data_IF_853944431464
#
_entry.id   IF_853944431464
#
_cell.length_a   1.000
_cell.length_b   1.000
_cell.length_c   1.000
_cell.angle_alpha   90.00
_cell.angle_beta   90.00
_cell.angle_gamma   90.00
#
_symmetry.space_group_name_H-M   'P 1'
#
loop_
_entity.id
_entity.type
_entity.pdbx_description
1 polymer ?
#
# COMPACT_ATOMS: atom_id res chain seq x y z
N UNK A 1 11.88 27.97 -26.42
CA UNK A 1 12.58 27.37 -24.61
C UNK A 1 12.62 28.53 -24.10
N UNK A 2 11.40 28.18 -23.07
CA UNK A 2 11.37 29.21 -21.58
C UNK A 2 12.55 27.89 -20.29
N UNK A 3 13.08 28.73 -19.71
CA UNK A 3 13.52 28.33 -18.50
C UNK A 3 12.85 28.98 -17.26
N UNK A 4 12.56 28.61 -15.92
CA UNK A 4 11.51 29.10 -14.68
C UNK A 4 12.70 28.52 -14.04
N UNK A 5 12.99 29.18 -12.97
CA UNK A 5 13.18 28.57 -11.72
C UNK A 5 12.40 27.79 -10.71
N UNK A 6 12.76 26.93 -9.53
CA UNK A 6 12.04 26.36 -9.18
C UNK A 6 12.55 25.92 -7.61
N UNK A 7 12.18 25.49 -6.65
CA UNK A 7 13.00 25.32 -5.28
C UNK A 7 13.37 23.74 -6.20
N UNK A 8 12.72 22.94 -6.70
CA UNK A 8 13.49 21.88 -7.52
C UNK A 8 15.03 21.63 -8.87
N UNK A 9 14.82 22.92 -9.15
CA UNK A 9 15.84 23.01 -10.32
C UNK A 9 15.20 23.93 -11.08
N UNK A 10 15.70 24.39 -12.34
CA UNK A 10 15.19 24.73 -13.37
C UNK A 10 14.33 23.98 -14.10
N UNK A 11 13.01 24.64 -14.53
CA UNK A 11 12.17 23.62 -15.31
C UNK A 11 12.19 24.60 -17.02
N UNK A 12 12.76 23.24 -17.53
CA UNK A 12 12.36 23.66 -18.91
C UNK A 12 11.56 23.62 -20.15
N UNK A 13 10.41 24.74 -20.48
CA UNK A 13 9.83 24.56 -21.10
C UNK A 13 9.95 24.60 -22.70
N UNK A 14 10.20 23.63 -23.57
CA UNK A 14 9.69 23.68 -24.75
C UNK A 14 9.46 24.33 -25.98
N UNK A 15 8.20 24.48 -25.14
CA UNK A 15 6.78 25.65 -25.92
C UNK A 15 6.56 26.41 -25.01
N UNK A 16 5.68 27.23 -25.73
CA UNK A 16 4.65 28.31 -24.51
C UNK A 16 3.53 27.74 -24.18
N UNK A 17 3.21 27.91 -23.10
CA UNK A 17 2.25 26.99 -22.22
C UNK A 17 1.44 28.32 -21.34
N UNK A 18 0.11 27.85 -20.70
CA UNK A 18 -1.41 28.92 -20.21
C UNK A 18 0.20 29.11 -19.38
N UNK A 19 -0.17 30.73 -18.55
CA UNK A 19 0.89 31.37 -17.76
C UNK A 19 -0.47 31.07 -16.53
N UNK A 20 -1.26 30.86 -16.26
CA UNK A 20 -2.06 30.76 -15.24
C UNK A 20 -1.71 29.05 -14.51
N UNK A 21 -2.21 28.29 -15.49
CA UNK A 21 -1.24 26.59 -15.37
C UNK A 21 -0.31 26.83 -15.11
N UNK A 22 0.36 27.34 -15.78
CA UNK A 22 1.98 27.17 -15.32
C UNK A 22 1.88 28.13 -13.82
N UNK A 23 1.17 29.29 -13.15
CA UNK A 23 1.62 29.47 -12.11
C UNK A 23 1.01 28.98 -11.12
N UNK A 24 0.26 27.62 -11.40
CA UNK A 24 -0.65 26.80 -10.02
C UNK A 24 0.45 25.80 -9.95
N UNK A 25 1.12 24.71 -11.08
CA UNK A 25 2.15 23.95 -11.10
C UNK A 25 3.66 24.53 -10.31
N UNK A 26 3.88 26.18 -10.37
CA UNK A 26 4.66 26.53 -9.61
C UNK A 26 4.76 26.79 -8.43
N UNK A 27 3.24 27.19 -7.87
CA UNK A 27 2.62 27.38 -6.69
C UNK A 27 2.79 25.64 -5.50
N UNK A 28 2.00 25.33 -6.27
CA UNK A 28 2.16 23.18 -6.25
C UNK A 28 3.37 22.89 -6.01
N UNK A 29 4.63 23.19 -6.88
CA UNK A 29 5.76 22.69 -6.83
C UNK A 29 6.48 23.09 -5.33
N UNK A 30 6.29 24.46 -4.36
CA UNK A 30 6.50 24.69 -3.33
C UNK A 30 6.24 24.19 -2.44
N UNK A 31 4.95 23.70 -1.89
CA UNK A 31 4.09 23.28 -1.15
C UNK A 31 5.24 21.40 -1.46
N UNK A 32 4.97 20.84 -2.59
CA UNK A 32 5.28 19.45 -2.91
C UNK A 32 6.70 19.45 -2.39
N UNK A 33 7.50 20.63 -2.35
CA UNK A 33 9.18 20.41 -2.15
C UNK A 33 9.01 20.66 -0.57
N UNK A 34 8.23 21.32 0.29
CA UNK A 34 8.38 21.30 1.64
C UNK A 34 7.40 20.24 2.24
N UNK A 35 6.62 19.72 1.79
CA UNK A 35 6.34 18.07 2.10
C UNK A 35 7.16 17.44 2.57
N UNK A 36 7.93 17.21 0.51
CA UNK A 36 8.88 15.75 0.71
C UNK A 36 9.69 15.74 1.19
N UNK A 37 10.55 17.34 1.90
CA UNK A 37 11.60 17.97 2.27
C UNK A 37 11.04 17.23 4.18
N UNK A 38 10.33 17.45 4.40
CA UNK A 38 10.23 17.33 5.82
C UNK A 38 9.54 15.47 5.85
N UNK A 39 9.50 15.00 4.83
CA UNK A 39 9.05 13.61 4.87
C UNK A 39 10.00 12.63 5.68
N UNK A 40 9.75 11.78 6.70
CA UNK A 40 10.94 10.79 6.95
C UNK A 40 10.87 9.39 5.72
N UNK A 41 9.54 9.51 4.89
CA UNK A 41 8.99 8.77 4.29
C UNK A 41 9.47 8.40 2.72
N UNK A 42 9.99 10.47 1.91
CA UNK A 42 10.25 10.09 0.97
C UNK A 42 11.75 11.02 0.78
N UNK A 43 12.11 10.97 -0.58
CA UNK A 43 13.69 11.75 -0.29
C UNK A 43 13.87 12.52 -1.54
N UNK A 44 14.26 13.57 -1.88
CA UNK A 44 14.59 14.58 -2.58
C UNK A 44 15.43 14.43 -3.55
N UNK A 45 15.55 13.75 -4.49
CA UNK A 45 17.02 13.88 -5.56
C UNK A 45 16.79 14.73 -6.56
N UNK A 46 18.01 15.96 -5.73
CA UNK A 46 18.25 17.04 -6.33
C UNK A 46 19.46 17.44 -7.15
N UNK A 47 20.33 16.77 -7.25
CA UNK A 47 21.73 16.67 -7.80
C UNK A 47 21.96 16.67 -9.40
N UNK A 48 20.39 15.75 -10.08
CA UNK A 48 20.68 15.75 -11.04
C UNK A 48 19.83 16.36 -11.94
N UNK A 49 19.83 16.73 -13.69
CA UNK A 49 19.25 17.85 -14.19
C UNK A 49 17.73 17.36 -14.44
N UNK A 50 17.56 16.50 -13.95
CA UNK A 50 15.63 15.94 -13.38
C UNK A 50 15.88 15.50 -12.40
N UNK A 51 14.96 16.06 -11.57
CA UNK A 51 14.39 15.86 -9.99
C UNK A 51 13.80 14.96 -10.00
N UNK A 52 13.77 14.06 -9.09
CA UNK A 52 13.19 12.65 -8.70
C UNK A 52 12.66 13.06 -7.21
N UNK A 53 11.37 12.23 -6.72
CA UNK A 53 10.85 11.76 -5.35
C UNK A 53 10.77 10.64 -5.58
N UNK A 54 11.85 9.76 -4.39
CA UNK A 54 11.94 8.31 -4.42
C UNK A 54 11.38 8.17 -2.63
N UNK A 55 10.67 7.41 -2.15
CA UNK A 55 10.10 6.32 -1.27
C UNK A 55 11.35 5.93 -0.36
N UNK A 56 11.26 6.14 0.59
CA UNK A 56 12.21 5.36 1.60
C UNK A 56 11.50 5.14 2.78
N UNK A 57 10.49 4.47 3.11
CA UNK A 57 9.19 3.15 3.58
C UNK A 57 9.52 2.18 3.62
N UNK A 58 10.09 1.60 3.05
CA UNK A 58 10.50 0.01 2.37
C UNK A 58 9.87 -0.39 0.68
N UNK A 59 10.18 -1.58 0.47
CA UNK A 59 10.46 -1.77 -1.04
C UNK A 59 8.13 -2.26 -0.87
N UNK A 60 8.39 -2.41 -2.45
CA UNK A 60 8.86 -2.13 -3.24
C UNK A 60 9.40 -0.58 -3.52
N UNK A 61 10.54 0.42 -3.79
CA UNK A 61 10.84 1.54 -4.30
C UNK A 61 9.82 2.33 -5.47
N UNK A 62 8.79 3.42 -4.93
CA UNK A 62 8.37 3.99 -5.51
C UNK A 62 9.25 5.95 -6.07
N UNK A 63 9.82 5.87 -7.74
CA UNK A 63 10.13 6.93 -7.99
C UNK A 63 9.04 7.96 -8.73
N UNK A 64 9.05 9.70 -8.42
CA UNK A 64 8.35 10.67 -9.21
C UNK A 64 9.18 11.21 -10.08
N UNK A 65 9.19 11.43 -11.71
CA UNK A 65 10.24 12.48 -11.99
C UNK A 65 9.06 13.30 -12.00
N UNK A 66 9.45 14.41 -11.37
CA UNK A 66 8.69 15.51 -11.26
C UNK A 66 8.31 16.51 -12.41
N UNK A 67 9.65 17.08 -13.03
CA UNK A 67 9.40 17.56 -14.14
C UNK A 67 8.74 17.10 -15.60
N UNK A 68 9.26 15.64 -15.48
CA UNK A 68 8.71 15.01 -16.87
C UNK A 68 6.75 14.85 -16.45
N UNK A 69 6.27 14.75 -15.21
CA UNK A 69 4.64 15.27 -14.73
C UNK A 69 4.03 16.03 -15.40
N UNK A 70 4.73 17.51 -14.85
CA UNK A 70 4.65 18.92 -15.32
C UNK A 70 4.40 19.32 -16.70
N UNK A 71 5.89 18.80 -17.01
CA UNK A 71 5.85 19.02 -18.90
C UNK A 71 4.91 17.91 -19.47
N UNK A 72 4.05 17.03 -19.12
CA UNK A 72 3.46 16.26 -19.93
C UNK A 72 2.11 16.97 -19.55
N UNK A 73 1.49 16.94 -18.76
CA UNK A 73 0.37 18.05 -18.25
C UNK A 73 0.58 19.21 -18.83
N UNK A 74 1.58 19.83 -18.69
CA UNK A 74 1.11 21.44 -19.04
C UNK A 74 1.56 21.11 -21.29
N UNK A 75 2.44 20.57 -21.12
CA UNK A 75 2.21 20.50 -22.77
C UNK A 75 1.16 19.66 -23.69
N UNK A 76 0.93 18.24 -23.25
CA UNK A 76 0.56 17.52 -23.91
C UNK A 76 -1.08 17.10 -23.19
N UNK A 77 -1.63 17.60 -22.16
CA UNK A 77 -2.68 17.70 -21.61
C UNK A 77 -2.98 16.02 -20.98
N UNK A 78 -1.70 15.46 -20.65
CA UNK A 78 -1.71 14.01 -19.96
C UNK A 78 -1.62 14.10 -18.44
N UNK A 79 -2.66 13.71 -17.99
CA UNK A 79 -3.01 13.30 -16.52
C UNK A 79 -2.56 12.23 -15.64
N UNK A 80 -1.85 11.72 -16.19
CA UNK A 80 -0.43 10.54 -15.86
C UNK A 80 0.37 11.25 -15.47
N UNK A 81 0.78 10.51 -13.85
CA UNK A 81 1.71 10.51 -13.16
C UNK A 81 3.35 9.91 -14.00
N UNK A 82 4.32 10.36 -14.10
CA UNK A 82 5.40 9.52 -14.64
C UNK A 82 5.85 9.03 -13.75
N UNK A 83 5.56 7.94 -12.88
CA UNK A 83 6.18 6.73 -11.78
C UNK A 83 6.73 5.87 -12.02
N UNK A 84 8.03 5.18 -11.46
CA UNK A 84 8.42 3.65 -11.70
C UNK A 84 8.54 3.21 -10.11
N UNK A 85 7.98 2.09 -9.93
CA UNK A 85 7.95 1.17 -9.04
C UNK A 85 9.08 0.07 -9.25
N UNK A 86 10.06 -0.06 -8.52
CA UNK A 86 11.07 -1.02 -8.85
C UNK A 86 11.81 -1.30 -10.03
N UNK A 87 12.10 0.46 -10.64
CA UNK A 87 12.84 0.58 -11.92
C UNK A 87 11.59 0.32 -13.45
N UNK A 88 10.69 -0.54 -12.84
CA UNK A 88 9.17 -0.22 -14.18
C UNK A 88 8.18 1.03 -14.20
N UNK A 89 7.99 1.21 -15.16
CA UNK A 89 7.22 2.55 -15.27
C UNK A 89 5.46 2.04 -14.96
N UNK A 90 5.21 2.69 -13.76
CA UNK A 90 3.89 2.48 -13.55
C UNK A 90 2.88 3.70 -13.63
N UNK A 91 1.83 3.95 -14.34
CA UNK A 91 0.82 4.90 -14.65
C UNK A 91 -0.37 5.00 -13.84
N UNK A 92 -0.05 5.64 -12.78
CA UNK A 92 -1.15 6.93 -11.68
C UNK A 92 -2.01 7.43 -12.81
N UNK A 93 -3.44 7.52 -13.06
CA UNK A 93 -4.51 7.91 -13.40
C UNK A 93 -4.75 9.04 -12.15
N UNK A 94 -4.74 10.19 -12.36
CA UNK A 94 -5.08 10.90 -11.65
C UNK A 94 -7.24 11.26 -12.30
N UNK A 95 -7.99 10.73 -10.97
CA UNK A 95 -8.97 10.60 -11.45
C UNK A 95 -10.00 12.15 -11.53
N UNK A 96 -9.58 12.87 -12.13
CA UNK A 96 -9.32 14.29 -12.49
C UNK A 96 -10.81 14.70 -13.32
N UNK A 97 -11.41 13.83 -13.59
CA UNK A 97 -12.71 13.69 -14.27
C UNK A 97 -13.65 15.00 -14.40
N UNK A 98 -13.53 15.87 -13.63
CA UNK A 98 -13.92 17.26 -13.10
C UNK A 98 -13.00 18.66 -13.10
N UNK A 99 -12.18 18.63 -13.57
CA UNK A 99 -10.82 19.83 -13.63
C UNK A 99 -9.74 19.76 -14.05
N UNK A 100 -9.62 20.51 -15.54
CA UNK A 100 -8.32 20.47 -16.25
C UNK A 100 -7.11 21.22 -15.51
N UNK A 101 -7.82 22.30 -14.56
CA UNK A 101 -7.38 23.48 -13.65
C UNK A 101 -6.42 22.54 -12.64
N UNK A 102 -6.38 21.31 -12.27
CA UNK A 102 -5.88 21.09 -10.98
C UNK A 102 -4.22 20.41 -11.77
N UNK A 103 -3.07 21.24 -11.05
CA UNK A 103 -1.63 20.99 -11.33
C UNK A 103 -1.33 19.30 -11.20
N UNK A 104 -0.39 19.16 -11.82
CA UNK A 104 0.36 17.58 -11.56
C UNK A 104 1.15 17.80 -10.32
N UNK A 105 1.42 18.86 -9.38
CA UNK A 105 2.12 18.67 -8.22
C UNK A 105 0.72 18.30 -7.34
N UNK A 106 -0.27 18.54 -7.27
CA UNK A 106 -1.52 18.35 -6.44
C UNK A 106 -1.51 16.84 -6.44
N UNK A 107 -1.56 16.05 -7.37
CA UNK A 107 -1.56 14.36 -7.54
C UNK A 107 0.12 13.69 -7.10
N UNK A 108 1.15 14.60 -7.16
CA UNK A 108 1.75 14.21 -6.42
C UNK A 108 2.29 14.41 -4.80
N UNK A 109 1.50 15.35 -4.59
CA UNK A 109 1.42 15.89 -3.15
C UNK A 109 0.57 14.72 -2.21
N UNK A 110 -0.70 14.06 -3.29
CA UNK A 110 -1.43 13.18 -2.67
C UNK A 110 -0.65 11.97 -2.24
N UNK A 111 -0.02 11.35 -3.57
CA UNK A 111 0.77 10.24 -3.56
C UNK A 111 1.85 10.33 -2.51
N UNK A 112 2.43 11.74 -1.89
CA UNK A 112 3.73 11.80 -0.90
C UNK A 112 2.64 11.11 0.31
N UNK A 113 1.57 12.25 0.28
CA UNK A 113 0.74 11.91 1.71
C UNK A 113 0.19 10.47 2.00
N UNK A 114 -0.38 9.60 0.94
CA UNK A 114 -0.33 8.12 0.82
C UNK A 114 0.40 7.25 1.50
N UNK A 115 1.74 7.81 1.15
CA UNK A 115 3.05 6.80 1.61
C UNK A 115 3.36 7.46 2.97
N UNK A 116 3.15 8.44 2.76
CA UNK A 116 3.18 9.18 4.40
C UNK A 116 2.00 8.75 5.42
N UNK A 117 1.16 7.98 5.06
CA UNK A 117 -0.03 6.81 5.81
C UNK A 117 0.17 5.78 5.67
N UNK A 118 1.43 5.45 5.12
CA UNK A 118 1.75 4.27 5.18
C UNK A 118 1.02 2.93 4.20
N UNK A 119 0.67 3.62 2.80
CA UNK A 119 -0.33 2.93 1.60
C UNK A 119 -1.35 2.32 2.62
N UNK A 120 -2.16 2.90 2.80
CA UNK A 120 -3.37 1.96 3.02
C UNK A 120 -3.87 1.10 1.50
N UNK A 121 -4.31 -0.18 1.72
CA UNK A 121 -4.64 -0.46 0.56
C UNK A 121 -5.87 0.08 0.26
N UNK A 122 -6.66 0.38 0.74
CA UNK A 122 -8.28 0.54 0.04
C UNK A 122 -7.84 1.95 -0.48
N UNK A 123 -6.95 2.58 -0.81
CA UNK A 123 -6.70 3.85 -0.72
C UNK A 123 -5.85 4.54 -1.81
N UNK A 124 -4.95 3.08 -1.81
CA UNK A 124 -3.82 2.48 -2.93
C UNK A 124 -4.38 2.36 -3.97
N UNK A 125 -3.79 3.10 -5.10
CA UNK A 125 -4.08 3.31 -6.65
C UNK A 125 -3.81 1.76 -6.80
N UNK A 126 -4.78 0.86 -7.73
CA UNK A 126 -4.63 -0.81 -8.03
C UNK A 126 -3.18 -0.66 -8.93
N UNK A 127 -2.62 0.22 -9.66
CA UNK A 127 -1.40 0.42 -10.26
C UNK A 127 -0.69 0.40 -9.11
N UNK A 128 -0.47 0.69 -7.86
CA UNK A 128 0.67 0.52 -6.88
C UNK A 128 0.27 -0.37 -5.80
N UNK A 129 -0.72 -1.38 -5.74
CA UNK A 129 -1.08 -2.41 -4.75
C UNK A 129 0.65 -2.97 -4.37
N UNK A 130 1.23 -3.41 -5.46
CA UNK A 130 2.01 -4.22 -4.77
C UNK A 130 2.98 -3.24 -4.15
N UNK A 131 3.21 -1.91 -3.99
CA UNK A 131 3.66 -1.27 -3.01
C UNK A 131 2.99 -0.96 -1.70
N UNK A 132 1.72 -1.28 -1.41
CA UNK A 132 0.63 -0.97 -0.32
C UNK A 132 0.84 -3.04 0.23
N UNK A 133 0.80 -3.81 -0.42
CA UNK A 133 1.14 -5.09 -0.25
C UNK A 133 2.86 -5.60 0.37
N UNK A 134 4.14 -4.93 -0.35
CA UNK A 134 5.20 -4.53 0.33
C UNK A 134 5.37 -3.78 1.36
N UNK A 135 4.80 -2.96 1.55
CA UNK A 135 5.37 -2.21 2.70
C UNK A 135 4.51 -3.08 4.22
N UNK A 136 3.19 -3.44 3.88
CA UNK A 136 2.36 -4.27 4.85
C UNK A 136 3.60 -5.07 5.14
N UNK A 137 3.68 -6.22 4.54
CA UNK A 137 4.66 -7.50 4.80
C UNK A 137 5.87 -6.72 5.40
N UNK A 138 6.76 -5.64 5.01
CA UNK A 138 7.55 -5.72 6.07
C UNK A 138 7.19 -5.09 7.43
N UNK A 139 6.04 -4.25 7.67
CA UNK A 139 6.18 -3.56 8.40
C UNK A 139 5.08 -4.10 9.70
N UNK A 140 4.11 -5.52 9.20
CA UNK A 140 3.74 -6.41 9.80
C UNK A 140 4.61 -7.33 11.08
N UNK A 141 4.71 -6.60 12.39
CA UNK A 141 4.77 -7.65 13.45
C UNK A 141 4.88 -8.65 13.48
N UNK A 142 3.82 -10.33 13.01
CA UNK A 142 3.30 -11.30 13.17
C UNK A 142 4.70 -11.91 12.25
N UNK A 143 5.41 -12.48 12.87
CA UNK A 143 6.84 -13.08 12.36
C UNK A 143 6.16 -14.54 11.60
N UNK A 144 6.66 -14.50 10.54
CA UNK A 144 6.23 -15.55 9.01
C UNK A 144 5.27 -14.71 8.05
N UNK A 145 4.75 -13.86 8.53
CA UNK A 145 4.32 -13.03 7.32
C UNK A 145 5.38 -12.88 6.28
N UNK A 146 6.40 -11.67 6.52
CA UNK A 146 7.29 -11.23 5.64
C UNK A 146 7.30 -12.25 4.34
N UNK A 147 7.66 -13.33 4.71
CA UNK A 147 7.79 -14.27 3.72
C UNK A 147 6.86 -15.15 3.27
N UNK A 148 5.75 -14.89 3.54
CA UNK A 148 4.21 -15.34 3.10
C UNK A 148 3.89 -15.45 2.00
N UNK A 149 3.06 -16.42 1.73
CA UNK A 149 2.00 -15.24 0.70
C UNK A 149 0.32 -14.65 0.78
N UNK A 150 0.49 -14.05 2.21
CA UNK A 150 -0.25 -13.61 2.77
C UNK A 150 -0.86 -12.32 2.41
N UNK A 151 -1.86 -11.73 2.40
CA UNK A 151 -1.99 -10.44 1.38
C UNK A 151 -2.94 -9.68 2.38
N UNK A 152 -3.74 -8.61 2.18
CA UNK A 152 -4.54 -7.53 2.78
C UNK A 152 -6.17 -8.57 2.95
N UNK A 153 -6.67 -9.21 1.90
CA UNK A 153 -8.02 -10.15 1.81
C UNK A 153 -7.96 -11.15 3.16
N UNK A 154 -6.56 -11.73 3.51
CA UNK A 154 -6.27 -12.97 4.48
C UNK A 154 -6.58 -11.68 6.10
N UNK A 155 -6.11 -10.76 6.05
CA UNK A 155 -6.11 -10.04 7.08
C UNK A 155 -7.68 -8.99 7.40
N UNK A 156 -8.05 -9.41 6.03
CA UNK A 156 -9.48 -8.96 6.67
C UNK A 156 -10.71 -10.15 7.28
N UNK A 157 -9.74 -11.24 6.17
CA UNK A 157 -11.19 -12.42 6.70
C UNK A 157 -10.60 -13.14 8.04
N UNK A 158 -9.56 -12.56 8.52
CA UNK A 158 -9.12 -12.98 10.02
C UNK A 158 -10.09 -11.47 10.85
N UNK A 159 -9.58 -10.57 10.30
CA UNK A 159 -10.57 -9.22 11.18
C UNK A 159 -12.61 -9.52 11.19
N UNK A 160 -13.24 -10.50 9.79
CA UNK A 160 -13.94 -11.09 10.39
C UNK A 160 -14.42 -12.26 11.12
N UNK A 161 -13.31 -12.87 11.52
CA UNK A 161 -13.31 -14.19 12.34
C UNK A 161 -13.16 -13.68 14.33
N UNK A 162 -12.36 -12.19 14.15
CA UNK A 162 -12.40 -11.20 15.04
C UNK A 162 -13.96 -10.90 15.68
N UNK A 163 -14.82 -10.42 14.60
CA UNK A 163 -16.14 -9.85 14.92
C UNK A 163 -16.73 -10.97 15.48
N UNK A 164 -16.84 -12.22 15.31
CA UNK A 164 -17.21 -13.52 15.83
C UNK A 164 -17.13 -13.68 17.20
N UNK A 165 -15.62 -13.46 17.59
CA UNK A 165 -14.94 -13.78 19.08
C UNK A 165 -15.09 -12.33 19.95
N UNK A 166 -15.06 -11.20 19.06
CA UNK A 166 -15.75 -9.99 20.04
C UNK A 166 -17.34 -10.53 20.63
N UNK A 167 -18.58 -11.08 19.62
CA UNK A 167 -19.41 -11.16 19.73
C UNK A 167 -20.03 -12.04 20.63
N UNK A 168 -18.55 -13.28 21.17
CA UNK A 168 -18.99 -14.32 21.67
C UNK A 168 -19.33 -15.82 21.00
N UNK A 169 -19.57 -15.73 19.78
CA UNK A 169 -19.86 -16.06 19.01
C UNK A 169 -18.90 -17.76 18.07
N UNK A 170 -18.21 -18.28 19.39
CA UNK A 170 -16.62 -19.02 19.26
C UNK A 170 -17.30 -20.06 18.34
N UNK A 171 -17.90 -20.93 18.31
CA UNK A 171 -18.47 -21.71 17.64
C UNK A 171 -18.21 -21.48 15.87
N UNK A 172 -18.93 -20.05 15.75
CA UNK A 172 -18.67 -19.54 14.25
C UNK A 172 -17.06 -19.30 14.04
N UNK A 173 -16.52 -18.99 14.86
CA UNK A 173 -15.13 -18.23 14.82
C UNK A 173 -14.48 -19.43 14.65
N UNK A 174 -14.00 -20.39 15.56
CA UNK A 174 -13.33 -21.64 14.92
C UNK A 174 -13.72 -22.47 13.41
N UNK A 175 -15.21 -22.44 12.72
CA UNK A 175 -15.64 -22.69 11.65
C UNK A 175 -14.60 -21.81 10.82
N UNK A 176 -14.93 -20.45 10.96
CA UNK A 176 -14.40 -19.51 9.88
C UNK A 176 -12.51 -19.29 10.12
N UNK A 177 -12.18 -19.74 10.50
CA UNK A 177 -11.04 -19.59 11.53
C UNK A 177 -9.95 -20.56 10.47
N UNK A 178 -10.66 -21.97 10.91
CA UNK A 178 -10.40 -23.38 10.21
C UNK A 178 -10.73 -23.38 8.52
N UNK A 179 -11.88 -22.43 7.90
CA UNK A 179 -11.57 -22.08 6.64
C UNK A 179 -10.85 -21.44 6.07
N UNK A 180 -10.32 -19.96 6.79
CA UNK A 180 -8.96 -19.37 6.25
C UNK A 180 -7.92 -19.90 6.54
N UNK A 181 -7.57 -20.97 7.85
CA UNK A 181 -6.61 -21.20 7.61
C UNK A 181 -6.11 -22.28 6.37
N UNK A 182 -7.52 -23.14 6.04
CA UNK A 182 -7.31 -24.24 4.94
C UNK A 182 -7.06 -23.35 3.52
N UNK A 183 -7.65 -22.45 3.58
CA UNK A 183 -7.36 -21.32 2.38
C UNK A 183 -6.11 -21.36 2.14
N UNK A 184 -5.20 -20.39 3.45
CA UNK A 184 -4.21 -20.26 3.43
C UNK A 184 -3.04 -21.15 3.31
N UNK A 185 -3.12 -22.69 3.47
CA UNK A 185 -2.33 -24.21 3.52
C UNK A 185 -2.59 -24.15 2.26
N UNK A 186 -3.75 -24.59 1.21
CA UNK A 186 -3.88 -25.08 0.12
C UNK A 186 -4.14 -24.44 -0.81
N UNK A 187 -4.57 -23.01 -0.88
CA UNK A 187 -4.75 -22.22 -2.62
C UNK A 187 -3.36 -20.93 -2.35
N UNK A 188 -2.84 -20.81 -1.02
CA UNK A 188 -1.59 -19.41 -0.70
C UNK A 188 -0.38 -20.45 -0.49
N UNK A 189 -0.49 -22.17 -0.32
CA UNK A 189 0.51 -22.24 -0.19
C UNK A 189 1.73 -21.86 1.10
N UNK A 190 1.18 -21.33 2.39
CA UNK A 190 1.47 -20.83 3.54
C UNK A 190 1.85 -22.05 4.57
N UNK A 191 3.02 -22.32 5.11
CA UNK A 191 2.90 -23.38 5.69
C UNK A 191 2.22 -23.41 7.05
N UNK A 192 2.81 -24.39 7.71
CA UNK A 192 1.49 -24.98 8.81
C UNK A 192 1.51 -24.14 9.96
N UNK A 193 3.33 -23.68 10.17
CA UNK A 193 3.57 -23.00 11.57
C UNK A 193 2.91 -21.71 10.83
N UNK A 194 3.53 -21.05 9.89
CA UNK A 194 2.87 -19.59 9.37
C UNK A 194 1.54 -19.19 9.50
N UNK A 195 0.42 -20.33 8.97
CA UNK A 195 -0.84 -20.41 9.06
C UNK A 195 -1.01 -19.99 10.61
N UNK A 196 -1.06 -21.07 11.54
CA UNK A 196 -1.19 -21.33 13.20
C UNK A 196 -0.18 -19.69 13.46
N UNK A 197 0.70 -19.03 13.52
CA UNK A 197 1.28 -17.58 13.67
C UNK A 197 0.09 -16.79 13.29
N UNK A 198 -0.37 -16.77 11.77
CA UNK A 198 -1.39 -15.74 11.42
C UNK A 198 -2.52 -15.87 12.27
N UNK A 199 -3.31 -16.90 12.78
CA UNK A 199 -4.70 -17.03 13.12
C UNK A 199 -4.00 -17.14 14.46
N UNK A 200 -3.16 -17.39 15.01
CA UNK A 200 -3.24 -17.27 16.70
C UNK A 200 -3.54 -16.22 17.43
N UNK A 201 -3.21 -15.23 17.09
CA UNK A 201 -4.22 -13.39 17.85
C UNK A 201 -5.41 -13.59 18.20
N UNK A 202 -6.33 -14.63 17.78
CA UNK A 202 -7.41 -14.58 17.48
C UNK A 202 -8.07 -16.29 18.52
N UNK A 203 -7.55 -17.35 17.67
CA UNK A 203 -7.62 -18.22 18.66
C UNK A 203 -7.21 -18.74 19.89
N UNK A 204 -6.17 -18.11 19.95
CA UNK A 204 -5.78 -17.74 21.64
C UNK A 204 -6.25 -17.45 22.34
N UNK A 205 -7.29 -16.24 22.03
CA UNK A 205 -8.57 -15.53 22.77
C UNK A 205 -9.63 -16.54 22.81
N UNK A 206 -9.77 -17.37 22.01
CA UNK A 206 -10.75 -18.25 22.67
C UNK A 206 -10.77 -19.55 23.59
N UNK A 207 -11.73 -18.89 24.52
CA UNK A 207 -11.21 -20.63 25.65
C UNK A 207 -11.43 -21.60 25.54
N UNK A 208 -10.43 -22.46 26.00
CA UNK A 208 -10.36 -23.98 25.33
C UNK A 208 -11.08 -24.88 25.15
N UNK A 209 -12.29 -24.68 26.36
CA UNK A 209 -13.25 -25.77 26.29
C UNK A 209 -13.57 -25.63 24.97
N UNK A 210 -14.46 -24.56 24.27
CA UNK A 210 -14.74 -24.76 23.17
C UNK A 210 -14.18 -25.02 22.12
N UNK A 211 -12.88 -24.56 22.25
CA UNK A 211 -11.91 -25.15 21.12
C UNK A 211 -11.86 -26.63 20.64
N UNK A 212 -12.27 -27.50 22.06
CA UNK A 212 -11.80 -28.93 22.43
C UNK A 212 -13.40 -29.42 21.81
N UNK A 213 -14.50 -28.62 22.07
CA UNK A 213 -15.36 -29.51 21.75
C UNK A 213 -15.64 -29.10 20.79
N UNK A 214 -15.25 -28.11 19.52
CA UNK A 214 -14.93 -28.55 18.54
C UNK A 214 -14.01 -29.56 17.64
N UNK A 215 -13.06 -29.43 18.30
CA UNK A 215 -12.50 -30.37 17.95
C UNK A 215 -13.03 -32.07 18.03
N UNK A 216 -13.50 -32.23 18.94
CA UNK A 216 -14.16 -33.56 19.01
C UNK A 216 -14.94 -33.72 18.19
N UNK A 217 -15.96 -33.03 17.02
CA UNK A 217 -16.27 -33.27 15.92
C UNK A 217 -16.51 -32.02 15.09
N UNK A 218 -15.73 -31.84 14.32
CA UNK A 218 -15.16 -30.39 13.47
C UNK A 218 -16.04 -30.50 12.01
N UNK A 219 -16.23 -29.37 11.93
CA UNK A 219 -17.15 -29.60 10.14
C UNK A 219 -16.45 -29.96 8.91
N UNK A 220 -15.18 -29.90 9.43
CA UNK A 220 -13.77 -30.48 8.75
C UNK A 220 -12.88 -30.85 9.29
N UNK A 221 -12.27 -32.24 8.52
CA UNK A 221 -11.32 -33.16 9.66
C UNK A 221 -10.34 -32.46 9.71
N UNK A 222 -9.24 -31.52 8.77
CA UNK A 222 -8.20 -30.87 8.57
C UNK A 222 -7.96 -30.23 9.43
N UNK A 223 -9.14 -29.34 10.02
CA UNK A 223 -9.14 -28.18 10.92
C UNK A 223 -8.39 -28.26 12.45
N UNK A 224 -8.07 -29.57 12.43
CA UNK A 224 -7.33 -30.09 13.68
C UNK A 224 -5.86 -29.81 13.28
N UNK A 225 -5.55 -30.20 12.25
CA UNK A 225 -4.18 -29.53 12.23
C UNK A 225 -3.64 -28.22 12.25
N UNK A 226 -4.26 -27.46 12.24
CA UNK A 226 -4.53 -25.39 12.43
C UNK A 226 -4.53 -25.28 14.11
N UNK A 227 -6.07 -25.58 14.14
CA UNK A 227 -7.01 -25.40 15.21
C UNK A 227 -6.35 -25.99 16.82
N UNK A 228 -5.39 -27.32 16.62
CA UNK A 228 -5.12 -28.05 17.46
C UNK A 228 -3.65 -27.25 18.56
N UNK A 229 -3.86 -26.68 19.13
CA UNK A 229 -2.93 -25.71 19.62
C UNK A 229 -2.06 -27.01 20.46
N UNK A 230 -1.34 -28.07 20.23
CA UNK A 230 -0.39 -28.49 21.20
C UNK A 230 0.55 -27.68 22.13
N UNK A 231 -0.19 -27.43 22.98
CA UNK A 231 1.14 -27.13 23.98
C UNK A 231 2.76 -28.22 24.10
N UNK A 232 3.45 -27.07 23.73
CA UNK A 232 4.98 -27.77 23.50
C UNK A 232 4.98 -26.68 24.94
#
# INVERSE_FOLDING_TARGET
MRSVYTPMGPLVLEKEVDEEKLSAELRGLELLYEIAHQSSNWRLELSSTRPFIRSNDGSPEIQIDIFSCISNKLLKNNDHLSITMSMKNVCVLTDFDSNDDIPASDAMISLILLGNSGWPHKHTPETLEEKSVGYFKETCEIEGIKSSNIDFRDLELLDHCKSHLENKRYRECLIELGRLSRYLYVCKMVSVEGTIDFISPILDKIPTIYRLEYLDNPDEEYDSVFLDIRTN
#
